data_IF_111575755401
#
_entry.id   IF_111575755401
#
_cell.length_a   1.000
_cell.length_b   1.000
_cell.length_c   1.000
_cell.angle_alpha   90.00
_cell.angle_beta   90.00
_cell.angle_gamma   90.00
#
_symmetry.space_group_name_H-M   'P 1'
#
loop_
_entity.id
_entity.type
_entity.pdbx_description
1 polymer ?
#
# COMPACT_ATOMS: atom_id res chain seq x y z
N UNK A 1 4.49 22.57 26.87
CA UNK A 1 4.16 23.10 25.43
C UNK A 1 4.82 21.51 24.38
N UNK A 2 4.23 20.74 24.21
CA UNK A 2 4.87 19.71 23.66
C UNK A 2 5.07 19.75 22.32
N UNK A 3 6.22 20.04 21.48
CA UNK A 3 6.64 19.90 20.22
C UNK A 3 5.81 18.72 20.07
N UNK A 4 4.59 19.00 19.21
CA UNK A 4 4.36 18.10 18.02
C UNK A 4 4.84 18.21 16.70
N UNK A 5 6.06 17.22 16.82
CA UNK A 5 6.71 16.84 15.35
C UNK A 5 6.21 16.10 14.50
N UNK A 6 6.43 16.89 13.41
CA UNK A 6 5.19 16.17 12.22
C UNK A 6 5.31 14.77 11.68
N UNK A 7 4.34 14.08 11.82
CA UNK A 7 4.51 12.48 11.90
C UNK A 7 5.15 12.37 10.54
N UNK A 8 6.63 12.10 9.99
CA UNK A 8 6.72 11.82 9.07
C UNK A 8 7.17 10.38 9.05
N UNK A 9 6.54 9.54 8.09
CA UNK A 9 7.40 8.65 7.18
C UNK A 9 8.56 7.50 7.94
N UNK A 10 8.37 7.27 9.36
CA UNK A 10 9.33 6.24 10.30
C UNK A 10 8.64 5.20 9.52
N UNK A 11 9.23 3.87 9.10
CA UNK A 11 8.37 2.37 9.44
C UNK A 11 8.02 2.25 10.42
N UNK A 12 6.83 1.51 10.41
CA UNK A 12 6.39 1.11 11.83
C UNK A 12 7.02 -0.40 12.06
N UNK A 13 7.52 -0.48 12.78
CA UNK A 13 8.72 -1.25 13.70
C UNK A 13 7.92 -2.72 13.87
N UNK A 14 8.26 -3.86 13.84
CA UNK A 14 7.26 -5.24 14.13
C UNK A 14 6.93 -5.09 15.31
N UNK A 15 7.50 -4.25 16.61
CA UNK A 15 6.65 -4.67 17.85
C UNK A 15 6.15 -3.35 17.75
N UNK A 16 5.47 -2.40 17.17
CA UNK A 16 4.48 -1.33 16.88
C UNK A 16 3.28 -1.85 16.97
N UNK A 17 2.23 -1.19 17.58
CA UNK A 17 0.65 -1.48 16.82
C UNK A 17 0.70 -0.19 15.85
N UNK A 18 0.21 -1.07 15.11
CA UNK A 18 -0.69 -0.35 14.05
C UNK A 18 -1.72 0.52 14.27
N UNK A 19 -1.58 1.84 13.91
CA UNK A 19 -2.29 2.87 13.92
C UNK A 19 -3.16 2.73 13.68
N UNK A 20 -4.49 2.97 14.44
CA UNK A 20 -5.94 2.43 13.68
C UNK A 20 -6.78 3.37 12.30
N UNK A 21 -5.57 3.84 11.85
CA UNK A 21 -6.10 4.22 11.04
C UNK A 21 -5.42 3.64 9.59
N UNK A 22 -4.23 2.62 9.83
CA UNK A 22 -4.41 1.52 8.85
C UNK A 22 -4.25 0.38 8.89
N UNK A 23 -4.72 -0.29 10.04
CA UNK A 23 -5.32 -1.54 10.22
C UNK A 23 -6.32 -1.89 8.67
N UNK A 24 -7.21 -1.51 8.75
CA UNK A 24 -7.96 -1.57 7.18
C UNK A 24 -7.91 -0.88 5.76
N UNK A 25 -6.80 -0.44 5.22
CA UNK A 25 -6.75 0.51 4.46
C UNK A 25 -6.28 -0.44 3.38
N UNK A 26 -6.29 -0.23 1.76
CA UNK A 26 -6.08 -0.50 0.86
C UNK A 26 -5.43 0.85 -0.10
N UNK A 27 -4.15 0.40 -0.99
CA UNK A 27 -4.10 1.29 -1.74
C UNK A 27 -3.76 0.92 -3.02
N UNK A 28 -4.06 1.74 -3.88
CA UNK A 28 -3.97 1.05 -5.41
C UNK A 28 -2.91 2.52 -5.79
N UNK A 29 -1.83 2.65 -6.42
CA UNK A 29 -1.20 3.18 -6.37
C UNK A 29 -0.98 2.72 -8.43
N UNK A 30 -0.52 3.61 -9.47
CA UNK A 30 -0.91 3.69 -10.93
C UNK A 30 1.14 4.34 -10.52
N UNK A 31 1.88 2.72 -11.41
CA UNK A 31 2.89 3.19 -11.26
C UNK A 31 3.31 3.17 -12.59
N UNK A 32 3.97 3.72 -13.48
CA UNK A 32 4.69 4.52 -15.28
C UNK A 32 6.45 4.75 -15.27
N UNK A 33 6.95 3.38 -14.56
CA UNK A 33 8.14 3.29 -14.76
C UNK A 33 8.77 3.25 -16.13
N UNK A 34 8.30 1.59 -16.40
CA UNK A 34 8.70 0.98 -17.86
C UNK A 34 7.54 0.44 -18.80
N UNK A 35 6.41 -0.07 -17.40
CA UNK A 35 5.06 -0.36 -18.38
C UNK A 35 4.08 0.26 -17.20
N UNK A 36 3.01 0.63 -18.26
CA UNK A 36 2.14 0.91 -16.90
C UNK A 36 1.48 -0.36 -16.33
N UNK A 37 1.65 -0.35 -14.81
CA UNK A 37 1.17 -1.09 -13.84
C UNK A 37 0.58 -0.54 -13.01
N UNK A 38 -0.51 -1.31 -11.78
CA UNK A 38 -1.00 -0.70 -11.19
C UNK A 38 -0.59 -1.70 -9.71
N UNK A 39 -0.17 -0.97 -8.82
CA UNK A 39 0.26 -1.75 -7.13
C UNK A 39 -1.27 -1.88 -6.42
N UNK A 40 -1.63 -2.99 -6.07
CA UNK A 40 -2.84 -2.93 -5.48
C UNK A 40 -1.72 -3.28 -3.79
N UNK A 41 -2.35 -3.22 -2.94
CA UNK A 41 -1.88 -3.16 -1.34
C UNK A 41 -3.22 -3.49 -0.32
N UNK A 42 -2.51 -4.25 0.24
CA UNK A 42 -3.52 -4.51 1.01
C UNK A 42 -3.08 -4.74 2.81
N UNK A 43 -3.72 -3.71 3.83
CA UNK A 43 -2.88 -4.20 5.19
C UNK A 43 -3.24 -5.08 5.63
N UNK A 44 -2.41 -6.05 5.62
CA UNK A 44 -3.18 -7.27 6.84
C UNK A 44 -1.39 -7.69 7.75
N UNK A 45 -1.90 -8.14 8.84
CA UNK A 45 -0.80 -8.48 10.06
C UNK A 45 0.62 -7.51 10.07
N UNK A 46 0.08 -5.92 10.02
CA UNK A 46 1.09 -5.06 10.17
C UNK A 46 2.11 -4.40 8.99
N UNK A 47 1.59 -5.48 7.91
CA UNK A 47 2.40 -4.91 6.31
C UNK A 47 1.51 -4.63 5.64
N UNK A 48 2.27 -4.21 4.18
CA UNK A 48 1.21 -4.24 3.20
C UNK A 48 1.12 -5.11 2.19
N UNK A 49 0.91 -6.20 2.61
CA UNK A 49 0.46 -6.94 1.39
C UNK A 49 -0.02 -6.72 0.01
N UNK A 50 1.07 -7.08 -0.90
CA UNK A 50 1.50 -6.21 -2.22
C UNK A 50 1.51 -6.98 -3.68
N UNK A 51 0.79 -6.61 -4.62
CA UNK A 51 0.49 -7.20 -5.98
C UNK A 51 0.57 -6.25 -7.08
N UNK A 52 1.10 -6.50 -8.30
CA UNK A 52 1.46 -5.86 -9.26
C UNK A 52 0.76 -6.35 -10.19
N UNK A 53 -0.19 -5.65 -10.68
CA UNK A 53 -1.69 -5.59 -11.41
C UNK A 53 -1.17 -5.09 -12.92
N UNK A 54 -1.10 -5.76 -13.94
CA UNK A 54 -0.63 -5.03 -15.49
C UNK A 54 -1.67 -4.53 -15.87
N UNK A 55 -2.57 -4.34 -15.25
CA UNK A 55 -4.03 -3.80 -16.36
C UNK A 55 -4.62 -3.01 -14.95
N UNK A 56 -5.64 -2.24 -16.04
CA UNK A 56 -6.35 -1.52 -15.31
C UNK A 56 -7.59 -2.18 -14.03
N UNK A 57 -7.58 -1.56 -12.71
CA UNK A 57 -8.12 -2.26 -12.01
C UNK A 57 -10.05 -2.17 -12.86
N UNK A 58 -10.41 -3.18 -12.65
CA UNK A 58 -12.06 -3.26 -12.59
C UNK A 58 -12.84 -2.74 -11.65
N UNK A 59 -13.46 -2.06 -12.85
CA UNK A 59 -14.68 -0.60 -12.37
C UNK A 59 -15.89 -1.28 -11.69
N UNK A 60 -16.01 -2.40 -13.07
CA UNK A 60 -17.39 -3.17 -12.62
C UNK A 60 -17.10 -4.93 -12.28
N UNK A 61 -17.91 -5.98 -11.64
CA UNK A 61 -18.11 -6.51 -11.19
C UNK A 61 -18.44 -7.96 -12.55
N UNK A 62 -17.38 -8.43 -12.57
CA UNK A 62 -16.87 -9.59 -13.41
C UNK A 62 -15.96 -9.65 -14.63
N UNK A 63 -14.79 -8.56 -14.80
CA UNK A 63 -13.96 -8.80 -15.29
C UNK A 63 -12.72 -8.98 -14.40
N UNK A 64 -12.36 -10.25 -14.42
CA UNK A 64 -10.81 -10.84 -13.84
C UNK A 64 -9.59 -10.21 -14.32
N UNK A 65 -8.83 -9.59 -13.64
CA UNK A 65 -7.71 -9.30 -13.69
C UNK A 65 -6.33 -10.45 -13.03
N UNK A 66 -5.44 -10.65 -13.49
CA UNK A 66 -4.07 -10.80 -12.87
C UNK A 66 -3.59 -10.28 -11.69
N UNK A 67 -3.07 -10.35 -10.62
CA UNK A 67 -2.62 -9.87 -9.52
C UNK A 67 -1.82 -10.87 -9.25
N UNK A 68 0.15 -10.37 -9.58
CA UNK A 68 1.14 -10.35 -9.61
C UNK A 68 1.77 -10.77 -7.83
N UNK A 69 1.69 -11.52 -6.90
CA UNK A 69 2.71 -11.28 -5.35
C UNK A 69 3.83 -10.94 -5.86
N UNK A 70 4.08 -9.39 -5.14
CA UNK A 70 5.58 -9.09 -4.98
C UNK A 70 5.58 -8.89 -3.20
N UNK A 71 6.99 -8.07 -2.73
CA UNK A 71 7.38 -8.44 -1.69
C UNK A 71 6.37 -7.47 -1.01
N UNK A 72 6.16 -7.45 0.28
CA UNK A 72 5.23 -7.06 1.32
C UNK A 72 6.28 -5.84 1.43
N UNK A 73 5.33 -4.32 1.49
CA UNK A 73 5.85 -3.49 1.79
C UNK A 73 5.33 -2.53 3.30
N UNK A 74 6.45 -1.69 3.94
CA UNK A 74 5.78 -0.95 4.95
C UNK A 74 4.42 -0.23 4.89
N UNK A 75 3.87 -0.31 5.92
CA UNK A 75 2.58 0.63 6.14
C UNK A 75 3.09 1.96 6.11
N UNK A 76 4.04 2.65 5.53
CA UNK A 76 4.65 4.28 5.68
C UNK A 76 4.52 4.27 4.37
N UNK A 77 4.66 2.88 3.54
CA UNK A 77 4.42 3.26 2.00
C UNK A 77 3.32 3.61 1.66
N UNK A 78 2.02 3.76 2.17
CA UNK A 78 1.14 3.90 1.68
C UNK A 78 0.11 5.21 1.19
N UNK A 79 1.24 6.69 1.40
CA UNK A 79 0.76 7.36 1.14
C UNK A 79 2.25 8.23 0.08
N UNK A 80 3.36 6.98 -0.67
CA UNK A 80 4.03 7.18 -1.23
C UNK A 80 4.22 7.79 -2.78
N UNK A 81 3.80 8.92 -3.12
CA UNK A 81 4.72 8.82 -4.76
C UNK A 81 5.80 9.49 -5.04
N UNK A 82 6.15 8.67 -6.20
CA UNK A 82 7.45 9.08 -7.05
C UNK A 82 7.56 8.05 -8.54
#
# INVERSE_FOLDING_TARGET
MGDEEPVGCDPVEPWDEVPPELQDIFVVQRHEARALHWDLRLSMDGVLKSWAVPKEPPEAKGPRRLAIMVDDHDLSYHDFEG
#
